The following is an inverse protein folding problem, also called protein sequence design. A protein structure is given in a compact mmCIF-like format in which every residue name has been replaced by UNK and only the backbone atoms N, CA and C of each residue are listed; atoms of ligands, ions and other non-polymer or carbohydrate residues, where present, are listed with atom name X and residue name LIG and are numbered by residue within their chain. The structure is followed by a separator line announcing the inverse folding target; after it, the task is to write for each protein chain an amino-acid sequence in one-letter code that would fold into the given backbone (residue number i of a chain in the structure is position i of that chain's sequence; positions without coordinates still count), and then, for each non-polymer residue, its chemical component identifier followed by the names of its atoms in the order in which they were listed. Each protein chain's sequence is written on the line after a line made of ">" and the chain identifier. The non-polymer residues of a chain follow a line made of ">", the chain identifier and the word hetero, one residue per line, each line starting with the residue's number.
data_IF_774170594875
#
_entry.id   IF_774170594875
#
_cell.length_a   1.000
_cell.length_b   1.000
_cell.length_c   1.000
_cell.angle_alpha   90.00
_cell.angle_beta   90.00
_cell.angle_gamma   90.00
#
_symmetry.space_group_name_H-M   'P 1'
#
loop_
_entity.id
_entity.type
_entity.pdbx_description
1 polymer ?
#
# COMPACT_ATOMS: atom_id res chain seq x y z
N UNK A 1 54.26 -69.11 26.24
CA UNK A 1 54.11 -69.03 24.62
C UNK A 1 52.18 -69.08 24.98
N UNK A 2 51.96 -67.64 24.52
CA UNK A 2 50.21 -67.99 24.97
C UNK A 2 50.02 -66.45 23.97
N UNK A 3 49.66 -67.21 22.69
CA UNK A 3 49.36 -66.74 21.68
C UNK A 3 47.67 -65.29 22.19
N UNK A 4 47.70 -64.52 22.05
CA UNK A 4 46.27 -63.90 22.08
C UNK A 4 45.89 -63.29 20.51
N UNK A 5 44.85 -63.12 19.79
CA UNK A 5 44.24 -62.98 18.84
C UNK A 5 43.32 -61.91 19.20
N UNK A 6 43.28 -60.50 18.48
CA UNK A 6 42.72 -59.82 18.93
C UNK A 6 42.53 -58.97 16.88
N UNK A 7 41.34 -59.50 16.25
CA UNK A 7 41.48 -58.91 15.15
C UNK A 7 40.09 -58.34 15.08
N UNK A 8 39.50 -57.71 14.23
CA UNK A 8 38.42 -57.02 14.45
C UNK A 8 37.89 -55.79 14.40
N UNK A 9 37.42 -54.50 14.03
CA UNK A 9 36.94 -54.19 13.09
C UNK A 9 36.96 -52.80 13.01
N UNK A 10 37.30 -52.22 11.76
CA UNK A 10 37.29 -50.90 11.78
C UNK A 10 35.50 -50.94 10.84
N UNK A 11 34.49 -50.56 11.72
CA UNK A 11 33.61 -50.46 11.20
C UNK A 11 32.93 -49.22 9.83
N UNK A 12 33.07 -49.63 8.55
CA UNK A 12 32.70 -48.82 7.35
C UNK A 12 31.49 -48.42 7.58
N UNK A 13 30.79 -47.41 7.21
CA UNK A 13 29.75 -46.98 7.16
C UNK A 13 28.68 -47.12 6.00
N UNK A 14 28.09 -48.22 5.95
CA UNK A 14 26.75 -49.17 4.77
C UNK A 14 26.51 -47.35 4.22
N UNK A 15 26.29 -48.15 2.68
CA UNK A 15 25.98 -47.21 1.86
C UNK A 15 24.29 -46.85 1.82
N UNK A 16 24.22 -47.75 2.75
CA UNK A 16 22.47 -48.02 3.18
C UNK A 16 22.11 -47.03 4.58
N UNK A 17 22.54 -47.15 5.10
CA UNK A 17 22.94 -46.28 6.29
C UNK A 17 22.97 -44.41 5.77
N UNK A 18 23.68 -44.02 4.56
CA UNK A 18 23.80 -43.15 3.89
C UNK A 18 22.50 -42.56 3.07
N UNK A 19 21.76 -43.58 2.43
CA UNK A 19 20.76 -43.57 1.75
C UNK A 19 19.89 -43.22 2.87
N UNK A 20 19.30 -43.71 3.65
CA UNK A 20 18.56 -43.49 4.42
C UNK A 20 18.23 -42.60 5.86
N UNK A 21 19.29 -42.26 5.66
CA UNK A 21 19.87 -40.43 5.91
C UNK A 21 19.44 -39.73 5.37
N UNK A 22 19.69 -39.71 3.45
CA UNK A 22 18.91 -38.41 2.82
C UNK A 22 17.40 -38.78 2.50
N UNK A 23 17.32 -39.64 2.47
CA UNK A 23 15.61 -39.98 2.58
C UNK A 23 14.68 -39.36 3.88
N UNK A 24 15.42 -39.82 4.63
CA UNK A 24 14.83 -39.47 6.25
C UNK A 24 15.29 -37.82 6.11
N UNK A 25 16.21 -37.17 5.51
CA UNK A 25 16.28 -35.80 5.82
C UNK A 25 15.41 -35.59 4.79
N UNK A 26 15.32 -35.66 3.75
CA UNK A 26 14.40 -35.64 1.92
C UNK A 26 13.20 -35.45 2.40
N UNK A 27 12.60 -36.03 3.43
CA UNK A 27 11.50 -36.31 3.86
C UNK A 27 10.88 -35.12 5.22
N UNK A 28 12.02 -34.49 5.93
CA UNK A 28 11.63 -33.84 7.05
C UNK A 28 12.27 -32.67 6.27
N UNK A 29 12.51 -32.68 5.11
CA UNK A 29 12.47 -31.01 4.49
C UNK A 29 11.46 -30.54 4.07
N UNK A 30 10.31 -31.72 3.50
CA UNK A 30 9.15 -31.55 2.76
C UNK A 30 7.88 -30.97 3.76
N UNK A 31 8.18 -31.87 4.78
CA UNK A 31 7.74 -32.35 6.45
C UNK A 31 7.82 -30.21 6.71
N UNK A 32 8.94 -29.96 6.83
CA UNK A 32 9.10 -28.70 7.54
C UNK A 32 8.71 -27.57 6.40
N UNK A 33 9.08 -27.74 4.93
CA UNK A 33 8.13 -26.49 3.93
C UNK A 33 6.59 -26.67 4.11
N UNK A 34 6.06 -27.64 4.49
CA UNK A 34 4.56 -27.54 4.26
C UNK A 34 4.12 -27.25 5.79
N UNK A 35 4.60 -27.02 6.65
CA UNK A 35 3.72 -26.49 7.58
C UNK A 35 4.45 -24.87 7.70
N UNK A 36 5.60 -24.72 7.31
CA UNK A 36 5.85 -23.09 7.11
C UNK A 36 5.70 -22.16 6.32
N UNK A 37 4.63 -22.87 5.14
CA UNK A 37 4.32 -22.12 4.14
C UNK A 37 2.70 -21.48 4.54
N UNK A 38 1.74 -22.73 5.05
CA UNK A 38 0.56 -21.83 5.81
C UNK A 38 0.77 -21.38 7.11
N UNK A 39 1.59 -21.37 7.63
CA UNK A 39 1.88 -20.89 9.06
C UNK A 39 2.52 -19.17 8.38
N UNK A 40 3.30 -19.09 7.34
CA UNK A 40 4.12 -17.66 7.22
C UNK A 40 2.56 -16.99 6.51
N UNK A 41 1.63 -17.43 5.81
CA UNK A 41 0.43 -17.50 5.12
C UNK A 41 -0.51 -16.76 6.19
N UNK A 42 -0.74 -17.49 7.14
CA UNK A 42 -1.56 -17.20 8.52
C UNK A 42 -1.18 -15.93 9.43
N UNK A 43 0.08 -16.08 9.22
CA UNK A 43 0.76 -14.30 9.82
C UNK A 43 0.39 -12.86 9.18
N UNK A 44 1.03 -13.31 7.71
CA UNK A 44 0.14 -12.26 6.69
C UNK A 44 -1.07 -11.72 6.47
N UNK A 45 -1.98 -12.64 6.88
CA UNK A 45 -3.38 -12.41 6.31
C UNK A 45 -4.16 -11.87 7.86
N UNK A 46 -3.39 -12.08 8.84
CA UNK A 46 -3.69 -11.61 10.13
C UNK A 46 -3.50 -9.95 10.16
N UNK A 47 -1.54 -10.02 9.68
CA UNK A 47 -1.77 -8.29 8.98
C UNK A 47 -2.00 -7.78 8.41
N UNK A 48 -2.70 -8.38 7.44
CA UNK A 48 -4.06 -7.56 6.41
C UNK A 48 -5.12 -7.44 7.09
N UNK A 49 -5.68 -7.85 7.68
CA UNK A 49 -7.16 -7.69 8.54
C UNK A 49 -6.58 -6.69 9.59
N UNK A 50 -5.06 -6.42 10.10
CA UNK A 50 -5.24 -5.51 10.77
C UNK A 50 -5.19 -4.06 10.35
N UNK A 51 -4.00 -4.06 9.05
CA UNK A 51 -3.90 -2.65 8.30
C UNK A 51 -4.96 -2.46 7.62
N UNK A 52 -6.02 -3.38 7.00
CA UNK A 52 -7.39 -3.22 6.47
C UNK A 52 -8.42 -2.73 7.41
N UNK A 53 -8.40 -2.93 8.44
CA UNK A 53 -9.25 -2.82 9.71
C UNK A 53 -8.69 -1.23 10.14
N UNK A 54 -7.83 -0.70 10.26
CA UNK A 54 -6.90 0.56 10.30
C UNK A 54 -7.91 1.83 9.76
N UNK A 55 -7.42 1.49 7.99
CA UNK A 55 -8.17 2.14 7.40
C UNK A 55 -9.41 2.23 6.68
N UNK A 56 -10.32 1.20 7.74
CA UNK A 56 -11.97 1.25 7.76
C UNK A 56 -12.41 1.93 8.57
N UNK A 57 -11.73 1.72 9.75
CA UNK A 57 -11.74 2.77 11.19
C UNK A 57 -11.82 4.08 10.07
N UNK A 58 -10.74 4.54 9.49
CA UNK A 58 -10.31 5.77 9.20
C UNK A 58 -11.35 6.46 8.43
N UNK A 59 -12.06 5.81 7.51
CA UNK A 59 -12.87 5.84 6.65
C UNK A 59 -13.81 6.41 7.67
N UNK A 60 -14.18 5.36 8.37
CA UNK A 60 -15.69 5.24 9.21
C UNK A 60 -15.42 6.83 10.20
N UNK A 61 -14.73 7.39 10.95
CA UNK A 61 -14.66 8.44 10.87
C UNK A 61 -14.45 9.76 10.00
N UNK A 62 -14.06 9.66 9.37
CA UNK A 62 -14.24 10.73 8.20
C UNK A 62 -16.12 10.82 7.43
N UNK A 63 -16.41 9.77 7.17
CA UNK A 63 -17.99 9.80 7.06
C UNK A 63 -18.24 10.32 8.31
N UNK A 64 -18.30 10.17 9.48
CA UNK A 64 -19.13 10.64 11.05
C UNK A 64 -18.76 12.19 10.47
N UNK A 65 -17.81 12.91 10.78
CA UNK A 65 -17.14 14.12 10.26
C UNK A 65 -18.21 14.49 8.97
N UNK A 66 -17.78 14.32 8.02
CA UNK A 66 -18.54 14.50 6.90
C UNK A 66 -19.86 14.41 7.15
N UNK A 67 -20.93 13.51 7.91
CA UNK A 67 -22.68 13.33 8.21
C UNK A 67 -22.33 14.43 9.33
N UNK A 68 -21.61 15.05 10.16
CA UNK A 68 -21.52 16.19 11.01
C UNK A 68 -21.62 17.63 10.76
N UNK A 69 -20.95 17.94 9.47
CA UNK A 69 -21.03 18.96 8.66
C UNK A 69 -22.39 19.03 7.75
N UNK A 70 -23.28 18.36 7.38
CA UNK A 70 -24.34 18.33 6.69
C UNK A 70 -25.03 17.29 6.88
N UNK A 71 -25.87 16.56 7.21
CA UNK A 71 -26.58 15.48 7.18
C UNK A 71 -27.48 15.10 5.69
N UNK A 72 -27.39 15.79 4.81
CA UNK A 72 -28.20 15.45 3.59
C UNK A 72 -27.19 14.74 2.77
N UNK A 73 -25.70 15.18 3.06
CA UNK A 73 -24.35 14.49 2.57
C UNK A 73 -24.80 13.05 2.49
N UNK A 74 -25.02 12.11 3.46
CA UNK A 74 -25.55 10.77 3.48
C UNK A 74 -27.29 10.54 3.57
N UNK A 75 -27.84 11.20 3.79
CA UNK A 75 -29.47 11.41 4.03
C UNK A 75 -29.90 10.61 2.89
N UNK A 76 -29.19 11.56 1.32
CA UNK A 76 -29.26 11.29 -0.07
C UNK A 76 -28.76 10.24 -0.60
N UNK A 77 -28.01 9.51 -0.21
CA UNK A 77 -27.35 8.39 -0.82
C UNK A 77 -28.64 7.10 -1.21
N UNK A 78 -28.07 6.88 -2.17
CA UNK A 78 -29.27 5.50 -2.13
C UNK A 78 -28.59 4.59 -1.73
N UNK A 79 -29.19 3.73 -0.89
CA UNK A 79 -29.68 2.44 0.19
C UNK A 79 -28.92 1.33 -0.44
N UNK A 80 -28.34 0.17 -0.22
CA UNK A 80 -28.09 -1.11 -0.19
C UNK A 80 -26.65 -1.09 -0.74
N UNK A 81 -26.24 -2.11 -0.62
CA UNK A 81 -24.71 -2.67 -1.19
C UNK A 81 -24.03 -2.90 -2.03
N UNK A 82 -25.35 -2.74 -3.00
CA UNK A 82 -24.78 -2.51 -5.06
C UNK A 82 -24.24 -0.89 -4.88
N UNK A 83 -24.75 0.25 -4.04
CA UNK A 83 -24.51 1.63 -4.18
C UNK A 83 -22.99 1.51 -3.65
N UNK A 84 -21.85 1.72 -4.04
CA UNK A 84 -20.96 1.78 -3.87
C UNK A 84 -20.28 3.13 -3.34
N UNK A 85 -19.70 3.57 -2.89
CA UNK A 85 -19.23 5.48 -2.35
C UNK A 85 -17.54 5.07 -1.63
N UNK A 86 -16.77 6.45 -1.91
CA UNK A 86 -15.77 6.52 -0.67
C UNK A 86 -15.81 7.98 -0.72
N UNK A 87 -15.20 8.35 0.19
CA UNK A 87 -14.83 10.03 0.24
C UNK A 87 -13.23 10.58 -0.31
N UNK A 88 -13.45 11.45 -1.37
CA UNK A 88 -12.14 11.73 -2.31
C UNK A 88 -11.25 13.11 -0.91
N UNK A 89 -10.23 12.20 -0.44
CA UNK A 89 -9.57 13.36 0.81
C UNK A 89 -8.88 13.91 -0.04
N UNK A 90 -8.34 14.02 -1.25
CA UNK A 90 -7.62 15.13 -2.18
C UNK A 90 -8.02 16.69 -1.95
N UNK A 91 -9.65 16.96 -1.70
CA UNK A 91 -10.84 17.58 -2.03
C UNK A 91 -11.03 18.41 -0.57
N UNK A 92 -10.54 19.68 -0.10
CA UNK A 92 -11.41 19.95 0.70
C UNK A 92 -12.21 21.29 0.43
N UNK A 93 -13.75 20.99 1.10
CA UNK A 93 -14.34 20.25 1.75
C UNK A 93 -14.19 18.65 0.73
N UNK A 94 -14.34 17.48 1.62
CA UNK A 94 -14.31 16.04 1.41
C UNK A 94 -15.55 16.19 0.76
N UNK A 95 -15.46 15.23 -0.76
CA UNK A 95 -16.19 14.82 -1.61
C UNK A 95 -16.78 13.56 -1.70
N UNK A 96 -18.11 13.14 -1.32
CA UNK A 96 -18.17 11.47 -1.88
C UNK A 96 -18.29 11.68 -3.58
N UNK A 97 -17.17 10.22 -3.65
CA UNK A 97 -17.59 9.61 -5.31
C UNK A 97 -18.43 8.24 -5.57
N UNK A 98 -18.64 7.96 -6.53
CA UNK A 98 -19.05 6.47 -6.74
C UNK A 98 -17.99 5.28 -6.69
N UNK A 99 -17.96 4.21 -6.33
CA UNK A 99 -17.42 3.05 -6.64
C UNK A 99 -16.16 2.80 -5.84
N UNK A 100 -15.21 2.21 -5.49
CA UNK A 100 -14.13 2.00 -4.94
C UNK A 100 -12.88 2.21 -4.98
N UNK A 101 -12.85 2.86 -3.78
CA UNK A 101 -10.63 3.62 -3.73
C UNK A 101 -10.35 2.33 -3.45
N UNK A 102 -8.96 2.73 -4.57
CA UNK A 102 -7.75 2.01 -4.20
C UNK A 102 -6.95 2.96 -3.24
N UNK A 103 -6.23 1.80 -2.61
CA UNK A 103 -5.09 2.17 -1.37
C UNK A 103 -4.07 1.55 -1.18
N UNK A 104 -2.96 2.40 -1.54
CA UNK A 104 -1.38 1.86 -1.59
C UNK A 104 -1.06 2.18 0.02
N UNK A 105 -1.20 1.52 1.52
CA UNK A 105 -0.39 1.74 2.05
C UNK A 105 1.46 1.76 1.74
N UNK A 106 1.82 3.08 2.01
CA UNK A 106 3.40 3.65 1.39
C UNK A 106 3.77 2.97 2.52
N UNK A 107 4.55 1.67 2.46
CA UNK A 107 5.77 1.87 3.18
C UNK A 107 6.79 3.20 3.08
N UNK A 108 7.49 3.51 4.18
CA UNK A 108 7.77 4.75 4.66
C UNK A 108 7.89 5.42 3.11
N UNK A 109 7.39 6.88 2.79
CA UNK A 109 7.52 7.85 1.86
C UNK A 109 8.74 8.82 2.15
N UNK A 110 9.32 9.09 3.15
CA UNK A 110 10.36 9.27 3.45
C UNK A 110 11.64 9.30 2.72
N UNK A 111 12.26 10.38 1.54
CA UNK A 111 13.04 10.68 0.81
C UNK A 111 12.93 9.81 -0.40
N UNK A 112 11.23 9.38 -0.94
CA UNK A 112 10.52 8.64 -1.85
C UNK A 112 11.41 10.32 -3.19
N UNK A 113 11.86 10.01 -4.57
CA UNK A 113 12.51 10.83 -5.63
C UNK A 113 11.92 10.44 -6.69
N UNK A 114 10.80 8.99 -6.80
CA UNK A 114 10.62 8.55 -7.73
C UNK A 114 9.85 7.24 -7.58
N UNK A 115 8.41 7.49 -7.73
CA UNK A 115 7.63 6.52 -7.40
C UNK A 115 6.35 6.17 -8.84
N UNK A 116 6.74 4.97 -9.31
CA UNK A 116 5.75 4.77 -10.62
C UNK A 116 4.73 3.78 -10.14
N UNK A 117 3.46 4.01 -10.01
CA UNK A 117 2.75 2.35 -10.03
C UNK A 117 2.27 1.65 -10.81
N UNK A 118 2.17 2.00 -12.40
CA UNK A 118 2.09 1.32 -13.50
C UNK A 118 0.32 1.26 -13.47
N UNK A 119 -0.28 1.88 -12.92
CA UNK A 119 -2.00 1.81 -12.74
C UNK A 119 -2.44 2.48 -13.59
N UNK A 120 -1.73 3.36 -14.86
CA UNK A 120 -2.36 4.12 -15.61
C UNK A 120 -3.21 3.17 -16.55
N UNK A 121 -4.85 3.49 -17.22
CA UNK A 121 -5.52 2.83 -17.64
C UNK A 121 -5.64 3.35 -19.82
N UNK A 122 -5.09 4.49 -19.44
CA UNK A 122 -4.86 5.15 -20.82
C UNK A 122 -3.50 6.26 -20.95
N UNK A 123 -3.67 6.84 -21.95
CA UNK A 123 -2.07 7.26 -22.42
C UNK A 123 -0.89 6.99 -22.77
N UNK A 124 0.87 7.48 -22.61
CA UNK A 124 1.65 7.02 -22.74
C UNK A 124 2.36 7.97 -21.90
N UNK A 125 1.89 7.68 -21.04
CA UNK A 125 2.57 8.72 -19.39
C UNK A 125 2.89 7.61 -18.00
N UNK A 126 3.87 7.74 -17.84
CA UNK A 126 4.04 7.03 -16.07
C UNK A 126 4.18 8.03 -15.20
N UNK A 127 3.52 7.95 -14.48
CA UNK A 127 3.28 9.12 -13.34
C UNK A 127 4.01 9.04 -12.58
N UNK A 128 5.02 10.03 -12.05
CA UNK A 128 5.71 10.28 -10.85
C UNK A 128 5.26 10.51 -10.06
N UNK A 129 5.02 9.66 -8.63
CA UNK A 129 4.09 9.84 -7.66
C UNK A 129 4.58 10.29 -6.22
N UNK A 130 6.22 10.91 -6.41
CA UNK A 130 6.79 10.53 -5.33
C UNK A 130 6.93 12.40 -4.89
N UNK A 131 6.51 12.97 -6.52
CA UNK A 131 6.46 14.85 -6.23
C UNK A 131 7.79 15.03 -7.00
N UNK A 132 8.41 14.48 -7.32
CA UNK A 132 9.95 15.09 -7.89
C UNK A 132 9.83 15.40 -9.18
N UNK A 133 8.37 14.94 -10.02
CA UNK A 133 8.37 15.22 -11.23
C UNK A 133 9.26 14.61 -12.06
N UNK A 134 9.57 12.91 -12.30
CA UNK A 134 10.35 12.35 -12.63
C UNK A 134 9.36 11.49 -13.60
N UNK A 135 8.27 12.00 -13.98
CA UNK A 135 7.00 11.73 -14.84
C UNK A 135 7.42 10.67 -16.24
N UNK A 136 7.44 9.58 -16.23
CA UNK A 136 8.14 9.01 -17.22
C UNK A 136 7.19 9.04 -19.08
N UNK A 137 7.70 8.70 -20.04
CA UNK A 137 6.64 8.57 -21.08
C UNK A 137 7.27 7.12 -21.99
N UNK A 138 6.40 6.81 -22.12
CA UNK A 138 6.30 4.90 -22.70
C UNK A 138 6.08 5.32 -24.31
N UNK A 139 7.01 4.13 -24.61
CA UNK A 139 7.16 3.83 -25.93
C UNK A 139 7.19 2.37 -26.16
N UNK A 140 7.14 1.63 -27.43
CA UNK A 140 7.20 0.24 -28.01
C UNK A 140 5.41 -0.01 -27.96
N UNK A 141 4.70 0.58 -26.82
CA UNK A 141 3.59 -0.03 -26.60
C UNK A 141 3.08 -1.09 -25.80
N UNK A 142 3.46 -1.26 -24.33
CA UNK A 142 3.82 -1.89 -23.58
C UNK A 142 2.34 -2.66 -23.34
N UNK A 143 1.93 -3.23 -22.64
CA UNK A 143 0.66 -4.13 -22.50
C UNK A 143 0.35 -4.62 -21.47
N UNK A 144 -1.01 -3.58 -20.58
CA UNK A 144 -1.42 -3.42 -19.98
C UNK A 144 -1.69 -5.35 -19.26
N UNK A 145 -1.29 -5.71 -17.91
CA UNK A 145 -1.50 -6.99 -17.62
C UNK A 145 -2.48 -7.31 -16.48
N UNK A 146 -3.21 -8.04 -16.42
CA UNK A 146 -3.92 -8.47 -15.27
C UNK A 146 -3.92 -9.25 -14.13
N UNK A 147 -2.07 -9.42 -13.97
CA UNK A 147 -2.19 -10.48 -12.68
C UNK A 147 -0.85 -9.35 -12.25
N UNK A 148 -1.00 -8.48 -11.60
CA UNK A 148 -0.19 -7.69 -11.20
C UNK A 148 0.29 -7.81 -9.60
N UNK A 149 1.52 -7.08 -9.43
CA UNK A 149 1.93 -7.11 -7.93
C UNK A 149 0.62 -6.13 -7.14
N UNK A 150 0.40 -5.62 -7.49
CA UNK A 150 -0.67 -4.22 -6.82
C UNK A 150 -1.33 -3.68 -8.32
N UNK A 151 -1.97 -2.84 -8.19
CA UNK A 151 -3.18 -2.35 -8.64
C UNK A 151 -3.13 -2.91 -10.62
N UNK A 152 -3.00 -2.20 -11.31
CA UNK A 152 -2.37 -2.32 -12.31
C UNK A 152 -0.88 -2.36 -12.59
N UNK A 153 -0.61 -3.07 -13.86
CA UNK A 153 0.76 -2.91 -14.32
C UNK A 153 0.90 -3.44 -15.77
N UNK A 154 2.24 -3.57 -16.14
CA UNK A 154 2.65 -3.69 -17.73
C UNK A 154 3.66 -4.78 -17.69
N UNK A 155 3.28 -5.04 -19.06
CA UNK A 155 4.27 -6.23 -19.61
C UNK A 155 5.52 -5.45 -20.85
N UNK A 156 6.45 -5.55 -21.06
CA UNK A 156 7.28 -5.26 -22.10
C UNK A 156 7.95 -6.27 -22.56
N UNK A 157 7.85 -6.34 -24.59
CA UNK A 157 7.64 -7.84 -25.33
C UNK A 157 9.70 -8.05 -25.13
N UNK A 158 10.37 -6.83 -24.76
CA UNK A 158 12.46 -6.54 -25.23
C UNK A 158 12.20 -6.85 -26.39
N UNK A 159 11.74 -5.91 -27.19
CA UNK A 159 12.09 -6.11 -28.41
C UNK A 159 12.11 -4.36 -28.64
N UNK A 160 11.13 -3.52 -28.68
CA UNK A 160 10.93 -1.86 -28.39
C UNK A 160 9.96 -1.35 -27.19
N UNK A 161 9.59 -2.20 -26.22
CA UNK A 161 8.91 -1.26 -25.19
C UNK A 161 9.44 -0.82 -24.23
N UNK A 162 9.82 0.41 -23.53
CA UNK A 162 9.91 0.81 -22.45
C UNK A 162 9.46 2.10 -21.81
N UNK A 163 10.26 2.65 -20.81
CA UNK A 163 9.86 4.27 -19.95
C UNK A 163 10.49 5.01 -19.91
N UNK A 164 10.95 6.14 -20.98
CA UNK A 164 12.08 7.15 -20.60
C UNK A 164 11.46 7.64 -19.59
N UNK A 165 12.59 8.51 -18.63
CA UNK A 165 12.61 8.67 -17.70
C UNK A 165 13.28 10.29 -17.35
N UNK A 166 12.97 11.78 -17.44
CA UNK A 166 13.69 12.76 -17.43
C UNK A 166 15.25 12.30 -17.10
N UNK A 167 16.26 13.08 -17.64
CA UNK A 167 17.81 13.01 -17.49
C UNK A 167 17.82 14.59 -17.52
N UNK A 168 18.22 15.07 -16.40
CA UNK A 168 18.58 16.29 -15.89
C UNK A 168 20.81 16.36 -16.20
N UNK A 169 20.88 15.58 -17.08
CA UNK A 169 22.13 15.98 -17.64
C UNK A 169 22.76 16.84 -18.30
N UNK A 170 21.34 18.01 -18.71
CA UNK A 170 21.50 19.35 -19.42
C UNK A 170 20.50 20.52 -18.99
N UNK A 171 19.25 20.33 -18.18
CA UNK A 171 18.56 21.70 -18.17
C UNK A 171 17.89 21.90 -16.68
N UNK A 172 18.42 22.14 -15.99
CA UNK A 172 17.67 22.81 -14.34
C UNK A 172 16.46 22.84 -13.96
N UNK A 173 15.75 21.17 -13.92
CA UNK A 173 14.33 21.01 -14.01
C UNK A 173 14.67 19.96 -12.91
N UNK A 174 13.87 19.70 -11.95
CA UNK A 174 13.91 18.62 -11.16
C UNK A 174 13.09 17.22 -11.88
N UNK A 175 13.77 16.09 -11.17
CA UNK A 175 13.31 14.90 -11.86
C UNK A 175 14.10 14.06 -12.36
N UNK A 176 15.59 14.32 -12.04
CA UNK A 176 16.86 13.68 -12.56
C UNK A 176 17.15 12.36 -11.52
N UNK A 177 17.22 11.46 -11.64
CA UNK A 177 17.98 10.19 -10.71
C UNK A 177 18.74 10.04 -11.06
N UNK A 178 19.87 10.33 -10.31
CA UNK A 178 21.38 10.60 -10.18
C UNK A 178 22.03 10.23 -8.92
N UNK A 179 22.87 9.06 -9.19
CA UNK A 179 23.26 8.59 -7.56
C UNK A 179 25.18 8.88 -7.59
N UNK A 180 25.29 8.78 -7.06
CA UNK A 180 27.05 8.59 -6.24
C UNK A 180 26.79 7.41 -5.43
N UNK A 181 28.03 7.08 -5.45
CA UNK A 181 28.03 5.31 -5.02
C UNK A 181 28.59 5.65 -3.20
N UNK A 182 28.77 6.97 -3.06
CA UNK A 182 29.36 7.62 -1.83
C UNK A 182 28.25 8.39 -0.67
N UNK A 183 26.95 8.01 -2.03
CA UNK A 183 25.76 8.44 -0.87
C UNK A 183 24.57 7.64 -0.43
N UNK A 184 24.30 7.51 0.48
CA UNK A 184 22.65 6.58 0.97
C UNK A 184 21.28 6.87 -0.02
N UNK A 185 21.17 5.95 -1.03
CA UNK A 185 20.05 6.00 -1.88
C UNK A 185 19.00 3.97 -2.33
N UNK A 186 18.30 4.09 -2.76
CA UNK A 186 17.65 2.51 -2.62
C UNK A 186 16.69 2.78 -4.01
N UNK A 187 16.54 1.48 -4.81
CA UNK A 187 15.50 1.34 -5.54
C UNK A 187 15.10 -0.15 -5.09
N UNK A 188 13.39 -0.10 -5.56
CA UNK A 188 12.73 -0.82 -5.43
C UNK A 188 11.68 -1.07 -6.39
N UNK A 189 11.10 -2.67 -6.92
CA UNK A 189 10.58 -2.93 -7.67
C UNK A 189 10.07 -4.12 -7.84
N UNK A 190 8.86 -4.44 -8.32
CA UNK A 190 8.09 -5.75 -8.55
C UNK A 190 8.21 -6.19 -9.87
N UNK A 191 9.24 -7.10 -10.19
CA UNK A 191 9.20 -7.62 -11.41
C UNK A 191 9.35 -9.22 -11.81
N UNK A 192 7.98 -9.66 -12.91
CA UNK A 192 8.15 -11.02 -13.43
C UNK A 192 8.73 -10.84 -14.80
N UNK A 193 9.05 -12.18 -14.59
CA UNK A 193 9.68 -12.88 -15.97
C UNK A 193 10.37 -13.71 -16.27
N UNK A 194 11.34 -14.73 -17.24
CA UNK A 194 12.35 -15.58 -17.48
C UNK A 194 13.86 -15.19 -17.87
N UNK A 195 13.71 -13.93 -18.04
CA UNK A 195 15.16 -13.41 -18.35
C UNK A 195 16.48 -14.70 -17.75
N UNK A 196 17.26 -14.90 -18.69
CA UNK A 196 18.81 -15.55 -17.83
C UNK A 196 19.76 -14.93 -18.64
N UNK A 197 20.03 -14.13 -19.26
CA UNK A 197 20.55 -13.13 -20.04
C UNK A 197 21.53 -12.43 -18.81
N UNK A 198 22.33 -11.31 -19.26
CA UNK A 198 23.18 -10.53 -18.54
C UNK A 198 23.46 -9.06 -19.60
N UNK A 199 22.30 -9.44 -20.51
CA UNK A 199 22.52 -7.90 -21.23
C UNK A 199 23.82 -7.68 -22.18
N UNK A 200 23.50 -6.87 -23.20
CA UNK A 200 25.11 -5.84 -23.54
C UNK A 200 25.45 -5.08 -22.56
N UNK A 201 26.36 -5.43 -22.06
CA UNK A 201 26.59 -4.08 -20.94
C UNK A 201 27.05 -4.61 -19.59
N UNK A 202 26.21 -5.66 -18.92
CA UNK A 202 26.45 -6.40 -17.59
C UNK A 202 25.18 -7.09 -16.91
N UNK A 203 23.91 -6.33 -17.26
CA UNK A 203 22.59 -7.03 -17.11
C UNK A 203 22.14 -6.34 -17.63
N UNK A 204 20.67 -7.21 -17.87
CA UNK A 204 19.17 -7.17 -18.65
C UNK A 204 18.63 -6.28 -17.79
N UNK A 205 18.77 -4.94 -18.26
CA UNK A 205 18.35 -3.82 -17.58
C UNK A 205 16.83 -3.66 -16.84
N UNK A 206 16.49 -3.44 -15.77
CA UNK A 206 15.10 -2.93 -14.94
C UNK A 206 14.92 -1.63 -15.05
N UNK A 207 16.42 -1.00 -14.62
CA UNK A 207 16.58 0.27 -14.23
C UNK A 207 17.41 0.48 -14.64
N UNK A 208 18.08 1.57 -15.30
CA UNK A 208 19.06 2.27 -15.61
C UNK A 208 19.51 3.18 -16.93
N UNK A 209 20.11 3.29 -17.74
CA UNK A 209 20.54 4.36 -18.67
C UNK A 209 20.43 3.47 -20.20
N UNK A 210 19.80 4.41 -21.19
CA UNK A 210 20.49 3.81 -22.42
C UNK A 210 21.23 5.11 -23.25
N UNK A 211 22.37 4.64 -22.87
CA UNK A 211 23.60 5.37 -23.62
C UNK A 211 24.90 4.30 -23.26
N UNK A 212 26.03 5.21 -24.04
CA UNK A 212 27.16 4.43 -23.93
C UNK A 212 28.31 4.80 -22.48
N UNK A 213 27.77 5.63 -21.92
CA UNK A 213 28.01 6.14 -20.97
C UNK A 213 27.84 5.65 -19.50
N UNK A 214 27.31 4.23 -19.38
CA UNK A 214 26.74 3.77 -17.98
C UNK A 214 28.07 2.96 -17.09
N UNK A 215 27.66 4.11 -16.05
CA UNK A 215 28.38 3.04 -14.88
C UNK A 215 27.92 2.22 -14.14
N UNK A 216 26.73 1.94 -14.02
CA UNK A 216 26.23 1.76 -13.01
C UNK A 216 24.34 1.18 -13.57
N UNK A 217 24.17 -0.26 -13.41
CA UNK A 217 22.96 -0.42 -13.43
C UNK A 217 22.06 -1.64 -12.83
N UNK A 218 20.61 -1.29 -12.82
CA UNK A 218 19.92 -2.60 -11.98
C UNK A 218 19.18 -3.17 -12.84
N UNK A 219 19.02 -5.02 -12.65
CA UNK A 219 18.66 -5.72 -13.64
C UNK A 219 18.77 -7.21 -13.10
N UNK A 220 18.99 -8.16 -14.31
CA UNK A 220 19.02 -9.24 -13.80
C UNK A 220 20.47 -9.61 -14.62
N UNK A 221 20.89 -10.60 -14.20
CA UNK A 221 21.79 -11.75 -14.59
C UNK A 221 21.68 -13.28 -14.25
N UNK A 222 22.27 -13.92 -15.25
CA UNK A 222 22.00 -15.27 -14.88
C UNK A 222 20.65 -15.79 -14.27
N UNK A 223 19.28 -14.93 -14.57
CA UNK A 223 17.79 -15.49 -13.76
C UNK A 223 18.43 -14.63 -12.65
N UNK A 224 18.97 -13.85 -12.04
CA UNK A 224 19.04 -13.15 -10.91
C UNK A 224 18.68 -11.71 -10.45
N UNK A 225 18.42 -10.95 -9.69
CA UNK A 225 18.22 -10.03 -9.16
C UNK A 225 20.17 -9.48 -9.45
N UNK A 226 20.29 -8.47 -10.04
CA UNK A 226 21.76 -8.23 -10.25
C UNK A 226 21.70 -6.32 -9.90
N UNK A 227 22.51 -5.90 -9.40
CA UNK A 227 23.26 -4.49 -9.39
C UNK A 227 24.65 -4.94 -10.12
N UNK A 228 24.79 -4.11 -11.38
CA UNK A 228 26.08 -3.87 -11.63
C UNK A 228 27.04 -2.77 -12.15
N UNK A 229 28.37 -2.51 -11.65
CA UNK A 229 29.01 -1.45 -11.43
C UNK A 229 30.16 -1.50 -12.17
N UNK A 230 30.66 0.14 -12.40
CA UNK A 230 32.00 -0.14 -13.09
C UNK A 230 33.41 -0.03 -12.26
N UNK A 231 34.48 -0.41 -11.79
CA UNK A 231 35.59 -0.04 -10.79
C UNK A 231 36.87 -0.62 -11.47
N UNK A 232 37.49 -0.03 -12.22
CA UNK A 232 38.10 -0.56 -13.07
C UNK A 232 38.31 -1.85 -13.75
N UNK A 233 37.04 -2.72 -13.14
CA UNK A 233 36.07 -4.19 -14.26
C UNK A 233 34.89 -3.44 -13.73
N UNK A 234 33.93 -4.42 -14.68
CA UNK A 234 32.54 -4.20 -14.38
C UNK A 234 32.52 -5.58 -13.00
N UNK A 235 31.64 -5.29 -12.09
CA UNK A 235 31.19 -6.02 -10.88
C UNK A 235 30.13 -6.25 -11.03
N UNK A 236 29.51 -7.29 -10.44
CA UNK A 236 28.09 -7.23 -10.10
C UNK A 236 28.22 -7.93 -8.45
N UNK A 237 26.81 -7.30 -8.17
CA UNK A 237 26.17 -7.85 -6.66
C UNK A 237 25.00 -8.82 -7.31
N UNK A 238 25.08 -9.88 -6.84
CA UNK A 238 23.66 -10.90 -7.29
C UNK A 238 23.09 -11.59 -6.56
N UNK A 239 21.80 -11.62 -6.10
CA UNK A 239 20.82 -11.88 -5.16
C UNK A 239 21.36 -13.90 -5.36
N UNK A 240 21.30 -14.59 -4.13
CA UNK A 240 21.21 -16.03 -3.98
C UNK A 240 19.90 -16.37 -5.01
N UNK A 241 18.82 -15.67 -4.69
CA UNK A 241 17.78 -16.63 -5.04
C UNK A 241 17.71 -16.26 -6.58
N UNK A 242 17.27 -17.21 -7.58
CA UNK A 242 16.48 -17.08 -8.98
C UNK A 242 15.81 -16.22 -8.98
N UNK A 243 14.92 -15.86 -9.70
CA UNK A 243 13.73 -14.74 -10.10
C UNK A 243 13.21 -14.57 -11.75
N UNK A 244 14.29 -15.91 -12.56
CA UNK A 244 13.31 -15.81 -13.29
C UNK A 244 12.01 -17.05 -13.29
N UNK A 245 11.43 -17.15 -12.63
CA UNK A 245 10.42 -18.41 -12.99
C UNK A 245 8.95 -17.86 -12.86
N UNK A 246 8.89 -16.70 -14.10
CA UNK A 246 7.86 -16.20 -14.05
C UNK A 246 7.06 -16.03 -13.07
N UNK A 247 7.19 -15.64 -11.99
CA UNK A 247 6.49 -14.92 -10.63
C UNK A 247 6.62 -13.71 -10.19
N UNK A 248 5.84 -12.77 -9.84
CA UNK A 248 6.43 -11.33 -8.83
C UNK A 248 7.31 -12.13 -7.89
N UNK A 249 8.43 -11.19 -7.96
CA UNK A 249 9.24 -11.00 -6.93
C UNK A 249 9.52 -9.31 -6.89
N UNK A 250 9.64 -9.09 -5.92
CA UNK A 250 9.77 -7.43 -4.92
C UNK A 250 12.03 -7.70 -5.03
N UNK A 251 12.55 -6.63 -5.84
CA UNK A 251 13.65 -6.94 -6.16
C UNK A 251 14.39 -5.58 -5.32
N UNK A 252 15.01 -5.19 -4.39
CA UNK A 252 15.54 -4.13 -3.63
C UNK A 252 17.07 -4.15 -4.04
N UNK A 253 17.57 -3.06 -4.28
CA UNK A 253 19.08 -2.69 -4.00
C UNK A 253 19.51 -1.58 -3.04
N UNK A 254 19.81 -1.60 -2.27
CA UNK A 254 20.51 -0.20 -1.06
C UNK A 254 21.38 0.09 -1.24
N UNK A 255 22.46 1.36 -1.61
CA UNK A 255 23.17 1.27 -0.98
C UNK A 255 23.13 1.95 -0.06
N UNK A 256 24.65 2.32 0.68
CA UNK A 256 25.66 2.92 1.90
C UNK A 256 25.70 3.57 1.55
N UNK A 257 26.22 5.05 2.00
CA UNK A 257 27.10 6.11 1.57
C UNK A 257 28.47 5.32 2.03
N UNK A 258 29.06 4.94 2.24
CA UNK A 258 30.56 3.88 2.30
C UNK A 258 30.70 3.11 1.21
N UNK A 259 29.81 3.07 0.29
CA UNK A 259 29.97 2.49 -1.06
C UNK A 259 29.68 1.48 -0.83
N UNK A 260 28.73 0.40 0.18
CA UNK A 260 28.57 -0.93 0.19
C UNK A 260 27.02 -1.06 -0.23
N UNK A 261 26.88 -2.19 -0.51
CA UNK A 261 25.40 -2.57 -1.32
C UNK A 261 24.80 -3.42 -0.91
N UNK A 262 23.16 -3.35 -0.57
CA UNK A 262 22.73 -4.90 -0.15
C UNK A 262 21.69 -5.21 -1.21
N UNK A 263 21.41 -6.47 -1.50
CA UNK A 263 20.54 -7.06 -2.04
C UNK A 263 19.49 -7.64 -1.09
N UNK A 264 18.10 -7.59 -1.61
CA UNK A 264 16.64 -8.03 -1.00
C UNK A 264 16.18 -8.86 -2.10
N UNK A 265 15.70 -9.97 -2.19
CA UNK A 265 14.35 -10.27 -2.42
C UNK A 265 13.64 -10.85 -1.42
N UNK A 266 12.04 -10.27 -2.36
CA UNK A 266 11.20 -10.46 -1.88
C UNK A 266 10.89 -10.30 0.22
N UNK A 267 11.54 -9.56 0.38
CA UNK A 267 11.54 -8.66 1.64
C UNK A 267 12.73 -9.24 2.51
N UNK A 268 13.82 -10.21 1.98
CA UNK A 268 14.75 -10.98 2.56
C UNK A 268 15.80 -10.44 2.06
N UNK A 269 16.83 -10.04 2.85
CA UNK A 269 18.26 -9.81 2.74
C UNK A 269 18.99 -11.34 2.28
N UNK A 270 19.79 -10.81 0.40
CA UNK A 270 20.62 -11.83 0.02
C UNK A 270 21.85 -11.73 0.61
N UNK A 271 22.27 -10.49 0.08
CA UNK A 271 23.59 -10.26 0.14
C UNK A 271 23.85 -9.00 0.96
N UNK A 272 24.93 -9.03 1.75
CA UNK A 272 24.99 -7.91 2.43
C UNK A 272 26.57 -6.82 2.45
N UNK A 273 26.63 -5.63 2.41
CA UNK A 273 28.17 -5.02 2.62
C UNK A 273 29.00 -5.42 1.25
N UNK A 274 28.26 -5.68 0.46
CA UNK A 274 29.03 -5.90 -1.04
C UNK A 274 29.41 -5.00 -1.47
N UNK A 275 30.60 -4.52 -2.00
CA UNK A 275 31.16 -3.47 -2.65
C UNK A 275 30.09 -2.61 -3.95
N UNK A 276 29.57 -1.43 -4.08
CA UNK A 276 29.19 -0.82 -4.74
C UNK A 276 29.99 -0.15 -5.47
N UNK A 277 30.96 0.64 -4.93
CA UNK A 277 31.94 1.61 -5.45
C UNK A 277 32.18 1.53 -6.76
N UNK A 278 32.40 2.51 -7.24
CA UNK A 278 32.38 3.06 -8.99
C UNK A 278 33.19 4.80 -8.41
N UNK A 279 33.58 5.25 -9.55
CA UNK A 279 33.71 6.84 -9.64
C UNK A 279 33.18 7.51 -9.89
N UNK A 280 32.40 7.71 -9.30
CA UNK A 280 31.00 9.12 -9.55
C UNK A 280 31.35 10.04 -9.94
N UNK A 281 32.82 10.82 -9.49
CA UNK A 281 33.12 12.22 -10.19
C UNK A 281 33.31 11.85 -11.88
N UNK A 282 33.61 10.59 -12.27
CA UNK A 282 34.02 10.17 -13.53
C UNK A 282 32.32 9.81 -13.97
N UNK A 283 31.46 9.59 -13.95
CA UNK A 283 30.05 9.30 -14.28
C UNK A 283 29.64 8.69 -12.88
N UNK A 284 28.15 9.24 -12.89
CA UNK A 284 27.25 8.96 -11.79
C UNK A 284 26.36 7.79 -12.21
N UNK A 285 25.26 6.90 -11.38
CA UNK A 285 24.68 6.31 -11.76
C UNK A 285 23.49 6.83 -12.32
N UNK A 286 22.98 6.75 -13.41
CA UNK A 286 21.38 7.53 -13.73
C UNK A 286 20.65 6.56 -14.09
N UNK A 287 19.21 6.90 -13.50
CA UNK A 287 17.81 6.20 -14.05
C UNK A 287 17.07 6.74 -15.07
N UNK A 288 17.36 7.05 -16.66
CA UNK A 288 16.84 7.56 -17.31
C UNK A 288 15.63 6.64 -18.06
N UNK A 289 15.96 5.54 -18.06
CA UNK A 289 15.34 4.27 -18.42
C UNK A 289 14.79 3.44 -17.76
N UNK A 290 13.64 2.72 -18.13
CA UNK A 290 13.39 1.48 -17.37
C UNK A 290 12.98 0.18 -18.48
N UNK A 291 13.07 -0.80 -17.96
CA UNK A 291 13.31 -2.10 -19.63
C UNK A 291 14.48 -2.09 -20.27
N UNK A 292 14.88 -0.75 -20.63
CA UNK A 292 16.00 -0.62 -21.91
C UNK A 292 17.19 0.19 -21.52
N UNK A 293 18.43 -0.90 -21.67
CA UNK A 293 19.54 -0.50 -21.10
C UNK A 293 20.50 -0.19 -22.11
N UNK A 294 21.92 -0.44 -22.21
CA UNK A 294 23.04 0.30 -23.34
C UNK A 294 22.78 0.08 -24.53
N UNK A 295 22.65 0.52 -25.60
CA UNK A 295 22.57 0.39 -26.96
C UNK A 295 21.42 -0.35 -27.26
N UNK A 296 20.36 0.20 -26.84
CA UNK A 296 19.15 0.06 -26.61
C UNK A 296 18.65 -1.34 -26.54
N UNK A 297 19.31 -2.17 -25.39
CA UNK A 297 19.04 -3.05 -25.13
C UNK A 297 17.76 -3.66 -24.89
N UNK A 298 16.83 -3.96 -25.05
CA UNK A 298 15.46 -4.32 -24.26
C UNK A 298 15.17 -5.60 -23.75
N UNK A 299 14.70 -5.03 -22.05
CA UNK A 299 14.03 -6.22 -21.45
C UNK A 299 12.61 -6.88 -21.28
N UNK A 300 12.34 -8.06 -21.80
CA UNK A 300 11.12 -8.39 -21.98
C UNK A 300 11.05 -8.89 -20.04
N UNK A 301 9.72 -8.75 -19.64
CA UNK A 301 8.87 -8.93 -18.57
C UNK A 301 7.79 -8.08 -18.31
N UNK A 302 6.98 -8.27 -17.08
CA UNK A 302 6.36 -7.68 -16.13
C UNK A 302 7.07 -6.46 -15.12
N UNK A 303 6.55 -5.57 -15.19
CA UNK A 303 7.14 -4.45 -13.94
C UNK A 303 5.55 -3.66 -13.63
N UNK A 304 6.18 -3.32 -12.35
CA UNK A 304 4.91 -2.90 -11.32
C UNK A 304 5.66 -2.08 -10.05
N UNK A 305 5.30 -1.06 -9.48
CA UNK A 305 5.48 -0.20 -8.17
C UNK A 305 6.85 0.00 -8.17
N UNK A 306 7.70 0.48 -8.94
CA UNK A 306 8.45 1.22 -9.03
C UNK A 306 9.48 2.46 -8.07
N UNK A 307 10.14 2.09 -7.28
CA UNK A 307 9.91 3.19 -6.06
C UNK A 307 11.32 3.46 -6.01
N UNK A 308 12.18 4.43 -5.63
CA UNK A 308 12.80 5.20 -5.83
C UNK A 308 13.47 6.01 -4.71
N UNK A 309 14.34 5.97 -3.72
CA UNK A 309 15.03 6.72 -2.40
C UNK A 309 15.95 7.28 -2.63
N UNK A 310 16.10 8.45 -1.84
CA UNK A 310 17.64 9.29 -1.57
C UNK A 310 17.69 8.95 -0.08
N UNK A 311 17.95 7.75 0.32
CA UNK A 311 18.08 7.10 1.67
C UNK A 311 18.46 5.65 1.21
N UNK A 312 19.29 4.84 2.02
CA UNK A 312 19.65 3.71 2.47
C UNK A 312 18.20 3.07 2.79
N UNK A 313 17.46 2.04 2.49
CA UNK A 313 16.08 1.79 3.42
C UNK A 313 17.08 0.79 4.27
N UNK A 314 16.31 0.51 5.62
CA UNK A 314 16.69 -0.48 6.36
C UNK A 314 15.98 -1.77 6.00
N UNK A 315 16.47 -2.65 6.74
CA UNK A 315 15.31 -4.05 6.36
C UNK A 315 14.26 -4.33 6.67
N UNK A 316 13.36 -3.13 7.81
CA UNK A 316 12.24 -3.09 8.34
C UNK A 316 11.16 -2.52 7.24
N UNK A 317 11.96 -1.31 6.77
CA UNK A 317 11.06 -0.55 5.10
C UNK A 317 11.32 -1.05 4.27
N UNK A 318 12.24 -2.17 3.74
CA UNK A 318 12.09 -3.04 2.50
C UNK A 318 11.01 -4.08 3.29
N UNK A 319 11.09 -4.94 4.19
CA UNK A 319 10.41 -5.39 4.55
C UNK A 319 8.63 -5.34 4.19
N UNK A 320 8.71 -3.71 5.16
CA UNK A 320 7.23 -2.98 4.58
C UNK A 320 6.90 -2.80 3.55
N UNK A 321 7.41 -2.34 2.67
CA UNK A 321 8.03 -1.99 0.94
C UNK A 321 7.11 -3.32 0.15
N UNK A 322 7.90 -4.50 0.58
CA UNK A 322 7.34 -5.42 0.38
C UNK A 322 6.13 -6.75 0.33
N UNK A 323 5.54 -6.05 1.64
CA UNK A 323 4.24 -6.14 2.47
C UNK A 323 3.27 -5.24 1.91
N UNK A 324 3.91 -4.02 1.14
CA UNK A 324 3.01 -3.14 1.15
C UNK A 324 1.42 -3.18 0.29
N UNK A 325 0.72 -3.39 1.04
CA UNK A 325 -0.71 -4.08 0.41
C UNK A 325 -1.52 -3.23 -0.23
N UNK A 326 -1.93 -3.41 -1.66
CA UNK A 326 -3.12 -2.75 -2.52
C UNK A 326 -4.43 -3.00 -1.26
N UNK A 327 -4.65 -2.20 -1.25
CA UNK A 327 -6.08 -2.30 -0.12
C UNK A 327 -7.13 -1.65 -1.12
N UNK A 328 -8.38 -1.95 -1.51
CA UNK A 328 -9.56 -1.44 -2.06
C UNK A 328 -10.16 -0.93 -0.87
N UNK A 329 -11.28 0.29 -1.24
CA UNK A 329 -12.20 0.36 0.32
C UNK A 329 -12.89 0.89 -0.23
N UNK A 330 -14.73 0.33 0.09
CA UNK A 330 -15.34 1.96 -0.24
C UNK A 330 -16.56 1.72 1.03
N UNK A 331 -17.59 2.74 1.29
CA UNK A 331 -18.74 2.24 2.08
C UNK A 331 -20.14 2.49 1.26
N UNK A 332 -21.11 1.87 1.83
CA UNK A 332 -22.19 2.02 1.62
C UNK A 332 -23.37 2.10 2.68
N UNK A 333 -24.58 3.25 2.69
CA UNK A 333 -25.55 2.89 3.45
C UNK A 333 -26.64 1.84 2.87
N UNK A 334 -26.87 1.54 4.90
CA UNK A 334 -28.75 1.21 4.75
C UNK A 334 -29.36 1.83 5.40
N UNK A 335 -30.87 1.75 5.13
CA UNK A 335 -32.24 2.44 5.77
C UNK A 335 -31.85 1.63 6.96
N UNK A 336 -32.69 2.52 8.21
CA UNK A 336 -32.38 1.92 9.41
C UNK A 336 -33.90 1.86 9.45
N UNK A 337 -34.24 0.68 10.13
CA UNK A 337 -35.82 0.84 10.71
C UNK A 337 -36.09 0.67 11.92
N UNK A 338 -37.31 1.18 13.09
CA UNK A 338 -37.48 1.16 13.76
C UNK A 338 -39.04 0.61 14.30
N UNK A 339 -39.34 -0.35 14.78
CA UNK A 339 -40.79 -0.64 15.54
C UNK A 339 -41.22 0.46 16.22
N UNK A 340 -42.96 0.00 16.33
CA UNK A 340 -43.36 1.01 17.26
C UNK A 340 -43.30 1.24 18.72
N UNK A 341 -42.45 0.83 19.13
CA UNK A 341 -41.59 0.77 20.54
C UNK A 341 -40.89 1.80 20.77
N UNK A 342 -39.76 2.20 19.28
CA UNK A 342 -38.59 2.58 19.11
C UNK A 342 -37.45 2.23 18.89
N UNK A 343 -37.62 0.67 19.33
CA UNK A 343 -36.41 -0.08 19.04
C UNK A 343 -36.09 -0.10 17.61
N UNK A 344 -34.25 -0.52 17.66
CA UNK A 344 -34.06 -0.61 16.26
C UNK A 344 -34.75 -2.22 16.00
N UNK A 345 -35.26 -2.37 14.76
CA UNK A 345 -35.44 -3.67 13.65
C UNK A 345 -35.15 -3.98 12.59
N UNK A 346 -35.19 -5.24 11.85
CA UNK A 346 -35.56 -5.46 10.68
C UNK A 346 -36.54 -5.12 9.57
N UNK A 347 -37.40 -4.60 10.62
CA UNK A 347 -38.46 -4.40 9.93
C UNK A 347 -39.37 -3.30 10.70
N UNK A 348 -40.41 -2.67 9.96
CA UNK A 348 -41.22 -1.45 10.46
C UNK A 348 -40.71 0.14 9.75
N UNK A 349 -40.62 0.94 10.56
CA UNK A 349 -40.70 2.60 9.61
C UNK A 349 -39.22 2.80 9.63
N UNK A 350 -39.25 3.15 8.35
CA UNK A 350 -37.80 3.91 8.28
C UNK A 350 -37.50 5.23 9.11
N UNK A 351 -36.30 4.95 9.86
CA UNK A 351 -36.02 6.35 10.78
C UNK A 351 -35.48 6.99 10.02
N UNK A 352 -35.59 8.35 9.24
CA UNK A 352 -35.30 9.38 8.55
C UNK A 352 -33.74 9.90 9.46
N UNK A 353 -33.50 9.60 10.66
CA UNK A 353 -32.81 10.57 10.98
C UNK A 353 -31.38 9.57 11.44
N UNK A 354 -31.86 8.22 11.31
CA UNK A 354 -30.58 7.59 11.40
C UNK A 354 -30.31 6.51 10.23
N UNK A 355 -29.22 6.56 9.62
CA UNK A 355 -28.05 5.53 8.48
C UNK A 355 -27.33 4.77 9.43
N UNK A 356 -27.48 3.10 8.53
CA UNK A 356 -26.37 2.61 8.90
C UNK A 356 -25.57 2.86 7.93
N UNK A 357 -23.70 2.54 8.11
CA UNK A 357 -22.95 2.99 7.40
C UNK A 357 -21.76 1.72 7.57
N UNK A 358 -21.79 0.69 6.34
CA UNK A 358 -20.90 -0.13 6.23
C UNK A 358 -19.55 0.19 5.41
N UNK A 359 -18.47 0.33 6.01
CA UNK A 359 -17.11 0.40 5.21
C UNK A 359 -16.88 -0.93 4.89
N UNK A 360 -16.73 -1.44 3.81
CA UNK A 360 -15.71 -2.57 3.39
C UNK A 360 -14.41 -2.15 2.67
N UNK A 361 -13.31 -3.44 3.31
CA UNK A 361 -11.80 -3.18 2.71
C UNK A 361 -11.90 -4.99 2.09
N UNK A 362 -10.70 -4.71 1.44
CA UNK A 362 -10.11 -6.01 0.55
C UNK A 362 -8.49 -5.93 -0.11
N UNK A 363 -8.06 -6.55 0.04
CA UNK A 363 -7.08 -6.96 -0.91
C UNK A 363 -7.05 -7.60 -1.99
N UNK A 364 -5.85 -7.87 -2.85
CA UNK A 364 -5.63 -8.72 -4.04
C UNK A 364 -6.18 -10.07 -3.87
N UNK A 365 -7.08 -10.69 -4.06
CA UNK A 365 -7.43 -12.36 -3.50
C UNK A 365 -8.16 -12.86 -2.49
N UNK A 366 -8.13 -11.56 -1.72
CA UNK A 366 -8.89 -12.04 -0.22
C UNK A 366 -10.90 -11.43 -0.61
N UNK A 367 -11.55 -12.01 0.14
CA UNK A 367 -13.08 -11.95 0.10
C UNK A 367 -13.64 -10.42 1.04
N UNK A 368 -14.15 -9.75 0.68
CA UNK A 368 -14.20 -8.29 1.49
C UNK A 368 -14.52 -8.48 2.95
N UNK A 369 -13.93 -7.78 3.49
CA UNK A 369 -14.27 -7.30 5.08
C UNK A 369 -15.04 -6.29 5.52
N UNK A 370 -15.94 -6.37 6.65
CA UNK A 370 -16.27 -5.17 6.61
C UNK A 370 -16.53 -4.37 8.69
N UNK A 371 -16.75 -3.20 8.51
CA UNK A 371 -16.86 -2.42 9.79
C UNK A 371 -18.22 -1.93 9.37
N UNK A 372 -19.21 -1.76 10.30
CA UNK A 372 -20.47 -1.48 10.08
C UNK A 372 -20.57 0.01 12.05
N UNK A 373 -20.99 0.92 11.20
CA UNK A 373 -21.53 1.90 12.66
C UNK A 373 -23.08 2.48 11.92
N UNK A 374 -23.75 2.99 13.32
CA UNK A 374 -24.81 3.78 13.09
C UNK A 374 -24.95 5.44 12.83
N UNK A 375 -24.94 5.90 11.94
CA UNK A 375 -25.01 7.74 12.18
C UNK A 375 -26.29 7.98 12.58
N UNK A 376 -26.63 9.04 13.63
CA UNK A 376 -28.04 9.83 14.26
C UNK A 376 -27.20 11.09 13.68
N UNK A 377 -28.51 11.92 13.11
CA UNK A 377 -28.29 13.38 12.94
C UNK A 377 -28.98 13.65 14.49
N UNK A 378 -27.61 14.54 15.28
CA UNK A 378 -28.15 14.61 16.80
C UNK A 378 -27.61 16.53 16.70
N UNK A 379 -27.32 17.07 15.72
CA UNK A 379 -26.84 18.53 15.61
C UNK A 379 -27.67 19.96 14.96
N UNK A 380 -29.27 19.21 14.46
CA UNK A 380 -30.16 19.69 14.16
C UNK A 380 -31.16 19.51 14.99
N UNK A 381 -31.91 19.74 16.17
CA UNK A 381 -32.22 20.41 16.90
C UNK A 381 -31.69 21.36 17.49
N UNK A 382 -32.01 22.23 16.81
CA UNK A 382 -32.06 23.47 17.93
C UNK A 382 -33.41 23.75 18.17
N UNK A 383 -33.53 23.69 19.27
CA UNK A 383 -34.55 24.01 20.51
C UNK A 383 -35.03 25.17 20.51
N UNK A 384 -36.18 25.79 19.18
CA UNK A 384 -36.60 26.59 19.15
C UNK A 384 -38.12 27.02 19.97
N UNK A 385 -37.80 27.27 21.43
CA UNK A 385 -38.89 27.58 21.79
C UNK A 385 -39.80 28.62 21.33
N UNK A 386 -40.68 28.67 20.63
CA UNK A 386 -41.45 30.26 20.46
C UNK A 386 -42.93 30.99 21.04
N UNK A 387 -42.66 29.95 21.66
CA UNK A 387 -44.52 29.91 22.00
C UNK A 387 -44.58 29.39 23.68
N UNK A 388 -44.91 30.37 24.56
CA UNK A 388 -44.97 29.70 25.75
C UNK A 388 -46.17 30.14 26.55
N UNK A 389 -47.22 29.92 25.66
CA UNK A 389 -48.75 30.19 25.84
C UNK A 389 -49.69 29.01 27.00
N UNK A 390 -48.80 27.92 26.63
CA UNK A 390 -49.36 26.77 27.78
C UNK A 390 -49.52 27.07 29.38
N UNK A 391 -48.64 28.06 29.80
CA UNK A 391 -48.43 28.90 30.80
C UNK A 391 -47.72 27.42 31.91
N UNK A 392 -47.95 27.32 33.29
CA UNK A 392 -47.23 26.63 34.52
C UNK A 392 -47.73 25.60 34.87
N UNK A 393 -47.35 24.37 34.91
CA UNK A 393 -47.91 23.02 35.38
C UNK A 393 -46.93 21.77 35.01
N UNK A 394 -45.89 22.14 34.04
CA UNK A 394 -45.25 21.11 33.32
C UNK A 394 -44.24 20.42 34.31
N UNK A 395 -44.48 19.42 35.07
CA UNK A 395 -43.77 18.48 35.70
C UNK A 395 -43.06 17.41 35.33
N UNK A 396 -41.19 17.74 34.96
CA UNK A 396 -40.78 16.55 34.93
C UNK A 396 -40.08 16.95 33.48
N UNK A 397 -39.39 15.51 32.77
CA UNK A 397 -38.53 16.20 31.73
C UNK A 397 -39.65 16.23 30.25
N UNK A 398 -39.72 16.98 30.31
CA UNK A 398 -40.39 16.78 28.51
C UNK A 398 -40.15 16.24 27.39
N UNK A 399 -40.59 15.22 26.92
CA UNK A 399 -40.24 14.30 25.94
C UNK A 399 -40.37 14.66 24.46
N UNK A 400 -41.84 15.69 24.59
CA UNK A 400 -42.34 16.51 23.17
C UNK A 400 -42.31 17.86 23.37
N UNK A 401 -41.69 18.91 22.63
CA UNK A 401 -41.67 20.38 22.83
C UNK A 401 -43.67 20.25 22.62
N UNK A 402 -43.80 21.31 23.87
CA UNK A 402 -45.25 21.86 24.01
C UNK A 402 -45.27 23.48 24.25
N UNK A 403 -45.79 24.18 24.46
CA UNK A 403 -45.93 25.73 25.23
C UNK A 403 -45.71 25.56 26.64
N UNK A 404 -46.01 24.57 27.23
CA UNK A 404 -45.90 24.72 28.52
C UNK A 404 -44.01 24.61 29.44
N UNK A 405 -44.21 24.95 30.44
CA UNK A 405 -43.31 25.33 31.47
C UNK A 405 -43.58 25.23 32.83
N UNK A 406 -42.27 24.26 33.56
CA UNK A 406 -42.06 24.45 34.90
C UNK A 406 -41.97 25.70 35.41
N UNK A 407 -43.82 25.68 36.64
CA UNK A 407 -43.42 26.86 37.76
C UNK A 407 -42.58 26.89 38.54
N UNK A 408 -42.25 28.54 38.59
CA UNK A 408 -40.83 28.95 39.63
C UNK A 408 -41.57 30.02 40.15
N UNK A 409 -41.62 30.96 41.44
CA UNK A 409 -41.95 31.94 41.81
C UNK A 409 -41.73 33.14 41.51
N UNK A 410 -40.41 32.76 40.03
CA UNK A 410 -39.34 34.11 39.59
C UNK A 410 -39.82 34.37 37.85
N UNK A 411 -40.80 33.94 37.65
CA UNK A 411 -41.06 33.31 36.00
C UNK A 411 -42.31 34.26 35.60
N UNK A 412 -42.46 35.66 34.94
CA UNK A 412 -43.56 36.45 34.87
C UNK A 412 -44.04 36.05 33.29
N UNK A 413 -44.72 35.38 33.15
CA UNK A 413 -45.64 34.70 31.98
C UNK A 413 -46.93 35.30 31.72
N UNK A 414 -47.96 35.60 32.98
CA UNK A 414 -48.92 36.37 32.73
C UNK A 414 -49.27 37.79 31.65
N UNK A 415 -47.99 38.79 31.37
CA UNK A 415 -47.93 39.99 31.77
C UNK A 415 -47.70 39.93 29.76
N UNK A 416 -47.12 39.21 29.15
CA UNK A 416 -46.51 38.79 27.58
C UNK A 416 -47.21 37.40 27.12
N UNK A 417 -47.89 37.65 26.37
CA UNK A 417 -48.21 36.28 25.43
C UNK A 417 -46.84 35.89 24.86
N UNK A 418 -46.45 34.63 24.77
CA UNK A 418 -45.25 34.08 23.85
C UNK A 418 -43.62 34.69 24.72
N UNK A 419 -43.41 35.16 25.60
CA UNK A 419 -42.05 35.27 26.39
C UNK A 419 -42.37 34.90 27.82
N UNK A 420 -41.42 34.80 28.21
CA UNK A 420 -40.48 34.42 29.86
C UNK A 420 -40.01 35.68 30.37
N UNK A 421 -40.33 36.31 31.10
CA UNK A 421 -39.22 37.29 31.93
C UNK A 421 -38.79 36.74 33.49
N UNK A 422 -37.28 36.98 33.51
CA UNK A 422 -36.76 36.08 34.98
C UNK A 422 -36.87 37.99 35.85
N UNK A 423 -37.90 37.89 36.46
CA UNK A 423 -38.13 39.06 37.68
C UNK A 423 -36.94 38.84 38.58
N UNK A 424 -36.30 40.43 38.68
CA UNK A 424 -35.57 40.56 39.56
C UNK A 424 -33.61 40.77 39.12
N UNK A 425 -33.53 40.31 37.39
CA UNK A 425 -32.15 40.72 37.06
C UNK A 425 -32.24 42.08 36.48
N UNK A 426 -31.99 42.80 37.31
CA UNK A 426 -31.53 44.37 37.03
C UNK A 426 -30.05 43.63 35.67
N UNK A 427 -30.19 44.07 34.73
CA UNK A 427 -29.31 44.19 33.49
C UNK A 427 -27.85 44.11 34.14
#
# INVERSE_FOLDING_TARGET
>A
MSLHPALSERAGQSLVEVLVAITVGSIMVIAALSIITPALRGNTDVERIQAGTAIAKEMLENIRTFSESDWNNIADLATGSGNKYFLNAGSSPFRIATGTEGLVLAGSTSSLIGYFKLDETSGNISQDYSGNNATGTWSGSPTAASDCAAGGCYTFDGTDDYIDTPDDSTSLGGGSLSFDDAEDWSVAVWYKGTQTGCGPGTTEVILGRDNGDIWANFGLCDGKAAYAHYNGAWLQIKSNTSVNDDRWHHLVFVNHANATGDMYVDGTLEVGGASSAFNASERRFVINNFMRGHSAAYTAGSLDEVRIYEKALSADEVASIYKAQAFSRYFYVEDVRREVSGALAVSGNVDPSTKKVTVTYAWPGASGNSISSYLTRFRNNIASQTDWSGGSGEIGPVTQMNSGFAAHSNIDYATTAGSIIIDGLTP
#
